data_IF_897120053708
#
_entry.id   IF_897120053708
#
_cell.length_a   1.000
_cell.length_b   1.000
_cell.length_c   1.000
_cell.angle_alpha   90.00
_cell.angle_beta   90.00
_cell.angle_gamma   90.00
#
_symmetry.space_group_name_H-M   'P 1'
#
loop_
_entity.id
_entity.type
_entity.pdbx_description
1 polymer ?
#
# COMPACT_ATOMS: atom_id res chain seq x y z
N UNK A 1 23.75 3.45 -7.35
CA UNK A 1 22.70 3.66 -7.37
C UNK A 1 21.65 4.40 -7.90
N UNK A 2 21.36 4.67 -9.32
CA UNK A 2 21.15 6.13 -10.09
C UNK A 2 19.67 6.59 -9.28
N UNK A 3 18.83 7.78 -9.32
CA UNK A 3 17.82 7.78 -8.62
C UNK A 3 16.55 7.47 -9.51
N UNK A 4 16.84 7.28 -11.26
CA UNK A 4 16.22 6.57 -11.99
C UNK A 4 15.91 4.95 -12.15
N UNK A 5 16.50 4.31 -11.61
CA UNK A 5 16.80 3.12 -11.33
C UNK A 5 15.74 2.78 -10.12
N UNK A 6 15.68 3.58 -8.96
CA UNK A 6 14.73 3.67 -7.61
C UNK A 6 12.87 3.71 -8.08
N UNK A 7 12.94 5.08 -9.16
CA UNK A 7 12.12 5.42 -9.74
C UNK A 7 11.02 4.43 -10.34
N UNK A 8 11.52 3.45 -11.64
CA UNK A 8 11.20 2.78 -12.31
C UNK A 8 10.83 1.36 -11.13
N UNK A 9 11.52 1.36 -10.44
CA UNK A 9 11.53 0.22 -9.10
C UNK A 9 9.64 0.88 -8.57
N UNK A 10 9.72 1.52 -7.64
CA UNK A 10 8.87 1.93 -7.20
C UNK A 10 7.16 2.49 -8.13
N UNK A 11 7.38 2.49 -9.34
CA UNK A 11 6.62 2.44 -10.71
C UNK A 11 5.88 1.15 -10.89
N UNK A 12 6.95 0.21 -10.72
CA UNK A 12 6.62 -1.22 -10.96
C UNK A 12 5.68 -1.69 -10.17
N UNK A 13 6.33 -1.05 -8.31
CA UNK A 13 6.04 -1.56 -7.13
C UNK A 13 4.64 -0.85 -6.77
N UNK A 14 4.39 0.07 -7.51
CA UNK A 14 2.46 0.81 -7.35
C UNK A 14 1.94 0.37 -7.78
N UNK A 15 1.99 -0.52 -9.27
CA UNK A 15 0.87 -1.28 -10.06
C UNK A 15 1.08 -2.52 -9.54
N UNK A 16 2.00 -2.96 -9.54
CA UNK A 16 1.78 -4.49 -7.96
C UNK A 16 1.19 -4.51 -7.09
N UNK A 17 1.20 -3.48 -6.41
CA UNK A 17 0.16 -2.66 -5.08
C UNK A 17 -1.32 -2.77 -5.73
N UNK A 18 -1.20 -1.78 -6.45
CA UNK A 18 -2.51 -1.57 -6.93
C UNK A 18 -3.52 -2.93 -7.44
N UNK A 19 -2.81 -3.86 -8.10
CA UNK A 19 -3.12 -4.96 -8.22
C UNK A 19 -3.64 -5.97 -6.92
N UNK A 20 -2.38 -5.93 -6.16
CA UNK A 20 -2.68 -6.94 -4.42
C UNK A 20 -4.05 -5.85 -3.76
N UNK A 21 -3.84 -4.78 -4.25
CA UNK A 21 -4.76 -4.10 -3.15
C UNK A 21 -6.38 -4.72 -3.83
N UNK A 22 -7.00 -4.63 -5.30
CA UNK A 22 -8.16 -5.17 -5.72
C UNK A 22 -8.09 -6.68 -5.45
N UNK A 23 -7.37 -7.10 -5.28
CA UNK A 23 -7.18 -8.58 -5.35
C UNK A 23 -7.29 -9.18 -3.45
N UNK A 24 -7.32 -8.15 -2.32
CA UNK A 24 -7.67 -8.18 -1.18
C UNK A 24 -8.84 -7.60 -0.90
N UNK A 25 -9.38 -6.43 -1.77
CA UNK A 25 -10.71 -5.95 -1.71
C UNK A 25 -11.95 -7.10 -1.69
N UNK A 26 -11.17 -8.14 -3.13
CA UNK A 26 -11.89 -8.85 -4.14
C UNK A 26 -12.27 -10.10 -3.04
N UNK A 27 -10.99 -10.32 -2.06
CA UNK A 27 -11.03 -11.68 -1.26
C UNK A 27 -11.38 -11.38 0.02
N UNK A 28 -11.86 -10.11 0.66
CA UNK A 28 -12.45 -9.65 1.68
C UNK A 28 -14.26 -9.51 1.79
N UNK A 29 -14.13 -9.05 0.64
CA UNK A 29 -15.67 -8.98 -0.01
C UNK A 29 -16.23 -10.11 -0.13
N UNK A 30 -15.49 -11.41 -0.38
CA UNK A 30 -15.77 -12.73 -0.49
C UNK A 30 -16.06 -13.75 0.79
N UNK A 31 -14.93 -12.81 1.76
CA UNK A 31 -14.67 -13.99 2.56
C UNK A 31 -15.70 -13.47 3.85
N UNK A 32 -16.57 -12.45 3.55
CA UNK A 32 -17.44 -11.46 4.32
C UNK A 32 -19.15 -12.12 3.96
N UNK A 33 -18.74 -12.72 2.45
CA UNK A 33 -20.40 -13.34 2.11
C UNK A 33 -20.42 -15.28 2.50
N UNK A 34 -19.03 -15.76 2.50
CA UNK A 34 -19.12 -16.92 2.74
C UNK A 34 -18.00 -17.48 3.94
N UNK A 35 -18.86 -17.51 4.65
CA UNK A 35 -17.94 -18.21 6.16
C UNK A 35 -16.65 -19.18 6.02
N UNK A 36 -17.34 -20.24 4.91
CA UNK A 36 -16.97 -20.97 4.65
C UNK A 36 -15.34 -21.34 4.16
N UNK A 37 -15.04 -19.93 3.31
CA UNK A 37 -14.22 -19.15 2.76
C UNK A 37 -13.60 -18.57 3.15
N UNK A 38 -13.79 -18.33 4.72
CA UNK A 38 -12.92 -17.38 5.88
C UNK A 38 -12.07 -18.40 6.42
N UNK A 39 -12.59 -19.69 6.68
CA UNK A 39 -12.21 -20.56 7.75
C UNK A 39 -11.03 -21.64 6.44
N UNK A 40 -11.22 -21.23 5.38
CA UNK A 40 -10.26 -21.99 3.69
C UNK A 40 -9.27 -21.03 3.88
N UNK A 41 -9.37 -19.43 3.59
CA UNK A 41 -8.15 -18.71 3.97
C UNK A 41 -7.56 -18.86 4.99
N UNK A 42 -7.97 -19.29 6.12
CA UNK A 42 -7.24 -19.82 7.44
C UNK A 42 -6.66 -20.66 7.55
N UNK A 43 -6.77 -21.68 6.73
CA UNK A 43 -6.22 -22.88 6.32
C UNK A 43 -5.00 -23.36 5.46
N UNK A 44 -5.12 -22.10 4.67
CA UNK A 44 -4.00 -22.00 3.81
C UNK A 44 -2.43 -21.85 4.15
N UNK A 45 -1.15 -22.92 4.14
CA UNK A 45 -0.33 -23.03 4.51
C UNK A 45 0.76 -22.01 4.03
N UNK A 46 1.19 -21.54 5.57
CA UNK A 46 1.99 -20.35 5.27
C UNK A 46 3.22 -21.16 5.60
N UNK A 47 3.41 -21.76 5.23
CA UNK A 47 4.78 -22.81 5.21
C UNK A 47 6.29 -21.92 5.42
N UNK A 48 6.34 -20.70 5.10
CA UNK A 48 7.63 -19.50 5.77
C UNK A 48 6.83 -19.18 7.09
N UNK A 49 6.53 -19.45 7.35
CA UNK A 49 6.29 -18.95 8.69
C UNK A 49 6.27 -19.46 9.53
N UNK A 50 7.85 -19.92 9.81
CA UNK A 50 8.53 -20.60 10.91
C UNK A 50 7.55 -20.30 12.29
N UNK A 51 6.60 -21.04 12.89
CA UNK A 51 5.99 -20.56 14.18
C UNK A 51 4.50 -21.27 14.37
N UNK A 52 4.45 -21.66 15.59
CA UNK A 52 2.90 -22.18 16.26
C UNK A 52 2.02 -21.32 15.56
N UNK A 53 0.91 -21.31 14.87
CA UNK A 53 -0.46 -20.89 14.49
C UNK A 53 -1.22 -20.66 16.03
N UNK A 54 -0.36 -20.26 17.36
CA UNK A 54 -1.77 -19.64 18.02
C UNK A 54 -1.91 -18.38 17.46
N UNK A 55 -3.15 -18.15 18.27
CA UNK A 55 -3.95 -16.74 18.17
C UNK A 55 -3.16 -15.77 18.15
N UNK A 56 -2.24 -15.32 18.79
CA UNK A 56 -1.30 -14.12 18.96
C UNK A 56 -0.24 -14.60 17.72
N UNK A 57 -0.10 -15.38 16.71
CA UNK A 57 0.46 -15.73 15.57
C UNK A 57 -0.02 -14.91 14.47
N UNK A 58 -1.33 -15.79 14.22
CA UNK A 58 -2.65 -15.36 13.26
C UNK A 58 -2.87 -13.53 13.66
N UNK A 59 -3.26 -13.17 14.98
CA UNK A 59 -2.88 -11.77 14.72
C UNK A 59 -1.81 -10.83 14.51
N UNK A 60 -0.58 -11.47 14.72
CA UNK A 60 0.88 -11.25 14.02
C UNK A 60 0.60 -10.77 12.47
N UNK A 61 0.40 -11.88 11.81
CA UNK A 61 0.21 -12.29 10.76
C UNK A 61 -1.17 -11.05 9.96
N UNK A 62 -1.89 -10.96 10.57
CA UNK A 62 -2.89 -10.12 10.11
C UNK A 62 -2.59 -8.39 10.65
N UNK A 63 -1.99 -8.65 11.46
CA UNK A 63 -1.45 -7.00 11.36
C UNK A 63 -0.27 -6.50 10.56
N UNK A 64 0.32 -7.67 10.02
CA UNK A 64 1.46 -7.54 9.01
C UNK A 64 1.03 -6.90 7.59
N UNK A 65 -0.07 -8.69 7.28
CA UNK A 65 -0.62 -8.02 5.93
C UNK A 65 -1.59 -6.84 6.04
N UNK A 66 -2.00 -6.28 6.88
CA UNK A 66 -2.59 -4.97 7.00
C UNK A 66 -1.65 -3.92 6.93
N UNK A 67 -0.41 -4.06 7.60
CA UNK A 67 0.67 -2.74 7.20
C UNK A 67 0.84 -2.47 6.30
N UNK A 68 1.19 -4.24 5.13
CA UNK A 68 1.22 -4.44 3.64
C UNK A 68 0.55 -3.68 3.31
N UNK A 69 -0.97 -3.81 3.27
CA UNK A 69 -1.64 -3.62 2.42
C UNK A 69 -2.03 -2.01 1.74
N UNK A 70 -1.77 -1.31 3.73
CA UNK A 70 -1.73 0.65 4.19
C UNK A 70 -0.65 0.77 3.33
N UNK A 71 0.23 0.71 3.18
CA UNK A 71 1.75 0.55 2.07
C UNK A 71 1.41 0.41 1.15
N UNK A 72 0.68 -0.41 0.25
CA UNK A 72 0.58 -0.35 -0.90
C UNK A 72 -0.66 0.01 -1.26
N UNK A 73 -1.25 0.25 -0.50
CA UNK A 73 -2.58 1.57 -0.99
C UNK A 73 -2.12 2.55 -0.86
N UNK A 74 -1.47 2.97 0.06
CA UNK A 74 -0.70 4.73 -0.21
C UNK A 74 0.29 4.74 -1.57
N UNK A 75 0.84 3.55 -2.04
CA UNK A 75 1.71 3.79 -3.11
C UNK A 75 0.50 4.24 -4.41
N UNK A 76 -0.35 3.23 -4.50
CA UNK A 76 -1.49 2.94 -5.35
C UNK A 76 -1.67 4.44 -5.63
N UNK A 77 -2.38 5.06 -4.78
CA UNK A 77 -3.02 6.23 -4.52
C UNK A 77 -2.05 7.52 -4.77
N UNK A 78 -0.32 7.34 -4.20
CA UNK A 78 0.19 8.43 -5.25
C UNK A 78 0.33 8.18 -6.78
N UNK A 79 0.51 7.05 -7.35
CA UNK A 79 0.70 6.90 -8.38
C UNK A 79 -0.64 7.63 -9.22
N UNK A 80 -1.43 6.85 -8.45
CA UNK A 80 -2.98 7.62 -9.12
C UNK A 80 -2.61 8.90 -9.53
N UNK A 81 -2.76 9.78 -8.60
CA UNK A 81 -2.91 11.08 -8.41
C UNK A 81 -1.57 11.66 -9.01
N UNK A 82 -0.59 11.48 -9.11
CA UNK A 82 0.49 11.43 -10.11
C UNK A 82 0.64 11.60 -11.56
N UNK A 83 -0.22 10.59 -12.29
CA UNK A 83 -1.07 10.16 -13.45
C UNK A 83 -1.72 11.09 -14.05
N UNK A 84 -2.79 11.51 -12.83
CA UNK A 84 -3.85 12.38 -12.85
C UNK A 84 -3.15 13.67 -13.31
N UNK A 85 -2.16 14.03 -12.80
CA UNK A 85 -1.61 15.05 -13.11
C UNK A 85 -0.83 15.38 -14.09
N UNK A 86 -0.21 13.92 -14.80
CA UNK A 86 0.59 14.20 -15.83
C UNK A 86 2.49 14.24 -15.38
N UNK A 87 2.13 14.52 -14.18
CA UNK A 87 3.51 14.54 -13.67
C UNK A 87 4.79 13.60 -13.61
N UNK A 88 5.74 13.73 -13.71
CA UNK A 88 6.89 12.64 -14.11
C UNK A 88 6.92 12.14 -13.62
N UNK A 89 8.00 10.58 -12.89
CA UNK A 89 7.84 10.01 -11.50
C UNK A 89 9.22 10.39 -11.14
N UNK A 90 9.75 10.97 -10.93
CA UNK A 90 10.66 12.40 -10.30
C UNK A 90 9.73 13.08 -9.59
N UNK A 91 8.71 13.38 -9.45
CA UNK A 91 7.64 14.54 -9.96
C UNK A 91 7.90 15.00 -8.43
N UNK A 92 8.17 15.90 -7.88
CA UNK A 92 7.50 16.63 -6.57
C UNK A 92 6.29 16.69 -6.09
N UNK A 93 5.68 16.55 -5.14
CA UNK A 93 4.25 17.09 -4.29
C UNK A 93 4.10 18.55 -4.37
N UNK A 94 3.42 18.81 -4.43
CA UNK A 94 3.52 20.17 -4.29
C UNK A 94 3.87 20.77 -2.76
N UNK A 95 3.89 20.34 -1.45
CA UNK A 95 5.06 20.21 -0.34
C UNK A 95 6.53 20.06 -0.96
N UNK A 96 6.87 20.21 -1.90
CA UNK A 96 8.46 19.83 -2.76
C UNK A 96 9.12 18.29 -2.13
N UNK A 97 8.58 17.83 -1.61
CA UNK A 97 9.16 16.39 -1.60
C UNK A 97 8.92 14.88 -2.69
N UNK A 98 9.43 14.15 -2.69
CA UNK A 98 9.43 12.98 -3.63
C UNK A 98 8.16 12.66 -2.98
N UNK A 99 6.94 12.85 -3.68
CA UNK A 99 5.53 11.87 -3.76
C UNK A 99 5.23 10.26 -3.18
N UNK A 100 6.35 9.34 -4.44
CA UNK A 100 5.96 8.26 -4.42
C UNK A 100 6.91 7.48 -3.74
N UNK A 101 8.08 8.18 -2.28
CA UNK A 101 8.40 7.85 -0.90
C UNK A 101 8.45 8.01 -0.18
N UNK A 102 7.22 9.35 -0.13
CA UNK A 102 6.56 9.54 1.49
C UNK A 102 5.61 9.22 2.02
N UNK A 103 4.48 8.86 1.32
CA UNK A 103 3.36 8.45 1.60
C UNK A 103 3.08 6.93 2.16
N UNK A 104 2.82 6.60 3.17
CA UNK A 104 2.75 5.60 4.03
C UNK A 104 1.21 4.61 4.75
N UNK A 105 -0.02 5.86 3.98
CA UNK A 105 -1.23 5.24 4.78
C UNK A 105 -2.14 6.29 4.08
N UNK A 106 -3.50 5.60 3.51
CA UNK A 106 -4.29 6.55 3.47
C UNK A 106 -5.02 7.14 4.65
N UNK A 107 -5.75 8.03 5.36
CA UNK A 107 -6.13 8.02 5.94
C UNK A 107 -7.92 9.16 6.10
N UNK A 108 -8.81 8.80 6.09
CA UNK A 108 -10.16 9.04 5.59
C UNK A 108 -10.30 9.43 3.90
N UNK A 109 -9.57 8.63 3.13
CA UNK A 109 -9.30 9.14 1.88
C UNK A 109 -8.93 10.30 1.69
N UNK A 110 -7.55 10.64 2.05
CA UNK A 110 -6.37 11.36 2.16
C UNK A 110 -5.12 11.28 2.50
N UNK A 111 -4.01 11.22 1.52
CA UNK A 111 -3.02 11.01 1.47
C UNK A 111 -1.70 12.13 2.29
N UNK A 112 -1.54 11.80 3.49
CA UNK A 112 -1.00 12.56 3.97
C UNK A 112 0.56 12.59 3.56
N UNK A 113 1.65 13.29 3.87
CA UNK A 113 2.48 13.37 3.62
C UNK A 113 3.32 12.84 4.91
N UNK A 114 4.34 11.54 4.55
CA UNK A 114 5.23 11.19 5.50
C UNK A 114 6.26 11.61 6.04
N UNK A 115 6.84 12.76 5.84
CA UNK A 115 8.38 13.43 5.65
C UNK A 115 7.84 14.41 7.19
N UNK A 116 8.87 14.08 8.20
CA UNK A 116 8.66 14.37 9.18
C UNK A 116 8.84 15.95 9.28
N UNK A 117 8.03 16.29 9.89
CA UNK A 117 7.66 18.02 10.10
C UNK A 117 7.04 18.34 8.76
N UNK A 118 6.29 17.80 7.79
CA UNK A 118 5.79 18.56 7.03
C UNK A 118 4.12 18.06 7.23
N UNK A 119 3.33 19.23 7.50
CA UNK A 119 1.62 19.29 7.10
C UNK A 119 1.18 19.16 6.14
N UNK A 120 1.59 18.59 5.03
CA UNK A 120 0.33 18.48 3.94
C UNK A 120 -0.16 17.19 4.23
N UNK A 121 -1.86 17.67 4.74
CA UNK A 121 -2.95 16.07 4.74
C UNK A 121 -3.03 15.92 4.01
N UNK A 122 -3.22 15.90 2.98
CA UNK A 122 -3.84 15.21 1.37
C UNK A 122 -2.74 15.86 0.50
N UNK A 123 -2.11 14.78 0.34
CA UNK A 123 -0.60 15.10 -1.05
C UNK A 123 -1.07 14.98 -2.16
N UNK A 124 -0.76 16.32 -2.60
CA UNK A 124 -1.18 16.58 -4.29
C UNK A 124 -0.07 16.72 -5.05
N UNK A 125 -0.24 16.75 -6.24
CA UNK A 125 0.99 17.01 -7.30
C UNK A 125 0.57 17.89 -8.13
N UNK A 126 1.89 19.25 -8.28
CA UNK A 126 1.81 20.12 -9.21
C UNK A 126 2.78 19.63 -10.43
N UNK A 127 1.80 20.84 -11.23
CA UNK A 127 3.04 21.28 -12.71
C UNK A 127 4.15 22.48 -12.12
#
# INVERSE_FOLDING_TARGET
MSTEIKISEYSRAADQALTQTRAWETLAAYATQTPDLADALAAIDLTDLDGSLDGTAIELGLSEARKEFERNQALAEVETRRLATGVAPNGRCTCGHLGPVHARRVVDGRLPCGIAGCRCEDLTFGS
#
